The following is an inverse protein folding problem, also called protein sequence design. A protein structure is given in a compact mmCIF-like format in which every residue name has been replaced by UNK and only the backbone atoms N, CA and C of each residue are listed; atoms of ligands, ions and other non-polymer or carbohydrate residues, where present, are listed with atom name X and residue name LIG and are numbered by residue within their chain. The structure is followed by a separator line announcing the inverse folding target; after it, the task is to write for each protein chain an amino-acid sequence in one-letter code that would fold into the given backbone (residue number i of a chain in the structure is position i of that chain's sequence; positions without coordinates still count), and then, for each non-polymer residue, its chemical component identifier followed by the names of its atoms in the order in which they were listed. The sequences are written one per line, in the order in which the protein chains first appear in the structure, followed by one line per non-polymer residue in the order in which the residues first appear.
data_IF_901092346680
#
_entry.id   IF_901092346680
#
_cell.length_a   1.000
_cell.length_b   1.000
_cell.length_c   1.000
_cell.angle_alpha   90.00
_cell.angle_beta   90.00
_cell.angle_gamma   90.00
#
_symmetry.space_group_name_H-M   'P 1'
#
loop_
_entity.id
_entity.type
_entity.pdbx_description
1 polymer ?
#
# COMPACT_ATOMS: atom_id res chain seq x y z
N UNK A 1 22.67 8.57 4.70
CA UNK A 1 22.86 8.54 6.07
C UNK A 1 21.42 9.78 6.55
N UNK A 2 21.18 10.86 6.40
CA UNK A 2 19.52 11.25 6.66
C UNK A 2 18.85 10.95 5.82
N UNK A 3 18.89 11.32 4.72
CA UNK A 3 17.86 11.07 3.26
C UNK A 3 17.04 9.91 3.40
N UNK A 4 18.00 8.90 3.55
CA UNK A 4 17.70 7.28 3.38
C UNK A 4 16.88 7.01 4.77
N UNK A 5 17.20 7.91 5.88
CA UNK A 5 16.44 7.34 6.61
C UNK A 5 15.04 7.96 6.68
N UNK A 6 14.92 9.73 6.74
CA UNK A 6 13.48 10.15 5.66
C UNK A 6 12.69 9.36 4.69
N UNK A 7 13.51 8.88 3.78
CA UNK A 7 12.55 8.14 2.66
C UNK A 7 11.89 7.02 3.53
N UNK A 8 12.50 6.34 4.35
CA UNK A 8 12.19 4.96 4.91
C UNK A 8 11.01 5.83 6.38
N UNK A 9 10.78 6.58 6.87
CA UNK A 9 9.75 7.11 7.63
C UNK A 9 8.88 7.43 6.46
N UNK A 10 8.85 8.15 5.66
CA UNK A 10 8.02 8.68 4.88
C UNK A 10 7.39 7.22 3.79
N UNK A 11 7.79 6.46 3.65
CA UNK A 11 7.53 4.80 3.20
C UNK A 11 6.83 4.28 4.39
N UNK A 12 7.43 4.34 5.39
CA UNK A 12 6.27 3.89 6.47
C UNK A 12 5.07 4.18 6.93
N UNK A 13 4.79 5.43 6.88
CA UNK A 13 3.41 6.26 6.89
C UNK A 13 2.81 5.75 5.40
N UNK A 14 3.15 6.03 4.37
CA UNK A 14 2.75 5.54 3.06
C UNK A 14 2.23 4.11 3.43
N UNK A 15 2.63 3.28 3.58
CA UNK A 15 2.52 1.59 3.41
C UNK A 15 1.84 1.19 4.80
N UNK A 16 1.70 1.83 6.33
CA UNK A 16 0.38 1.67 6.98
C UNK A 16 -0.76 2.12 6.38
N UNK A 17 -0.59 3.61 5.72
CA UNK A 17 -1.71 3.93 5.15
C UNK A 17 -2.84 3.25 4.05
N UNK A 18 -1.68 2.76 3.27
CA UNK A 18 -2.19 1.37 2.00
C UNK A 18 -2.64 -0.42 2.53
N UNK A 19 -1.82 -0.20 4.12
CA UNK A 19 -2.55 -1.42 4.78
C UNK A 19 -3.81 -1.02 5.38
N UNK A 20 -3.23 0.31 5.88
CA UNK A 20 -5.67 -0.13 6.65
C UNK A 20 -6.18 0.59 5.78
N UNK A 21 -6.06 1.45 4.67
CA UNK A 21 -7.08 1.28 3.09
C UNK A 21 -7.60 0.17 2.64
N UNK A 22 -6.64 -0.67 2.75
CA UNK A 22 -7.37 -2.46 1.56
C UNK A 22 -8.00 -2.77 2.81
N UNK A 23 -7.51 -2.59 4.67
CA UNK A 23 -8.18 -3.40 5.49
C UNK A 23 -9.83 -3.00 5.50
N UNK A 24 -9.81 -1.58 5.45
CA UNK A 24 -11.11 -1.45 5.33
C UNK A 24 -12.01 -1.45 4.42
N UNK A 25 -11.37 -1.72 3.18
CA UNK A 25 -12.01 -2.57 1.98
C UNK A 25 -12.74 -3.39 2.43
N UNK A 26 -11.51 -4.16 3.22
CA UNK A 26 -11.92 -6.06 2.99
C UNK A 26 -13.18 -6.10 3.92
N UNK A 27 -12.70 -5.23 4.99
CA UNK A 27 -14.20 -4.71 6.32
C UNK A 27 -15.64 -4.83 5.29
N UNK A 28 -15.36 -3.63 4.54
CA UNK A 28 -16.73 -3.09 3.81
C UNK A 28 -17.61 -4.48 3.10
N UNK A 29 -16.64 -4.98 2.09
CA UNK A 29 -17.19 -6.34 1.48
C UNK A 29 -17.51 -7.27 2.36
N UNK A 30 -16.95 -7.76 3.70
CA UNK A 30 -17.57 -8.41 4.61
C UNK A 30 -18.39 -8.05 5.23
N UNK A 31 -19.28 -6.95 5.57
CA UNK A 31 -20.22 -6.15 6.04
C UNK A 31 -21.00 -6.54 5.02
N UNK A 32 -21.08 -6.17 3.75
CA UNK A 32 -21.78 -6.30 2.45
C UNK A 32 -22.07 -7.46 2.38
N UNK A 33 -21.54 -8.88 2.39
CA UNK A 33 -21.77 -10.39 2.30
C UNK A 33 -22.64 -10.42 3.42
N UNK A 34 -22.66 -9.78 4.65
CA UNK A 34 -23.08 -10.41 5.56
C UNK A 34 -24.28 -9.40 5.96
N UNK A 35 -25.31 -8.94 4.41
CA UNK A 35 -26.06 -8.20 4.69
C UNK A 35 -26.51 -6.89 5.55
N UNK A 36 -25.15 -6.46 6.33
CA UNK A 36 -25.33 -5.31 7.22
C UNK A 36 -25.26 -3.88 6.82
N UNK A 37 -24.91 -3.80 4.81
CA UNK A 37 -24.70 -2.74 4.48
C UNK A 37 -25.04 -2.56 2.89
N UNK A 38 -25.94 -1.18 3.01
CA UNK A 38 -26.54 -1.18 1.24
C UNK A 38 -25.25 -1.16 0.60
N UNK A 39 -25.58 -1.59 -0.61
CA UNK A 39 -24.15 -1.86 -1.94
C UNK A 39 -24.24 -0.60 -2.58
N UNK A 40 -25.04 0.20 -2.31
CA UNK A 40 -24.70 1.62 -3.26
C UNK A 40 -23.92 2.46 -2.59
N UNK A 41 -24.05 2.42 -0.88
CA UNK A 41 -23.35 3.05 -0.11
C UNK A 41 -21.92 2.00 -0.16
N UNK A 42 -21.84 1.02 0.36
CA UNK A 42 -20.82 0.66 0.12
C UNK A 42 -19.45 0.44 -0.54
N UNK A 43 -19.98 0.78 -2.22
CA UNK A 43 -19.54 1.07 -3.60
C UNK A 43 -19.15 2.28 -3.29
N UNK A 44 -19.52 3.35 -3.10
CA UNK A 44 -19.27 4.92 -3.12
C UNK A 44 -17.86 5.16 -2.24
N UNK A 45 -18.00 4.79 -0.78
CA UNK A 45 -17.17 4.32 -0.15
C UNK A 45 -15.59 3.92 -0.75
N UNK A 46 -15.83 2.73 -1.07
CA UNK A 46 -15.11 1.55 -1.77
C UNK A 46 -14.28 2.97 -3.37
N UNK A 47 -15.29 3.05 -3.65
CA UNK A 47 -14.53 3.93 -5.11
C UNK A 47 -13.86 5.69 -4.16
N UNK A 48 -14.22 6.02 -3.77
CA UNK A 48 -13.61 6.96 -2.58
C UNK A 48 -11.95 7.12 -2.23
N UNK A 49 -11.52 5.64 -1.67
CA UNK A 49 -10.48 5.43 -1.37
C UNK A 49 -9.86 4.64 -2.28
N UNK A 50 -10.02 3.76 -3.49
CA UNK A 50 -9.31 3.01 -4.69
C UNK A 50 -9.02 4.54 -5.46
N UNK A 51 -9.00 5.26 -5.73
CA UNK A 51 -7.97 6.60 -6.18
C UNK A 51 -7.33 7.11 -5.27
N UNK A 52 -6.74 7.64 -4.24
CA UNK A 52 -5.81 7.80 -3.31
C UNK A 52 -5.27 6.64 -3.23
N UNK A 53 -5.37 5.20 -2.75
CA UNK A 53 -4.96 4.17 -2.61
C UNK A 53 -4.02 3.99 -3.95
N UNK A 54 -4.48 4.26 -5.25
CA UNK A 54 -3.59 3.98 -6.68
C UNK A 54 -2.33 5.37 -6.64
N UNK A 55 -2.81 6.00 -5.86
CA UNK A 55 -1.97 7.33 -6.40
C UNK A 55 -0.91 7.53 -5.13
N UNK A 56 -0.74 6.88 -4.03
CA UNK A 56 -0.20 6.43 -2.56
C UNK A 56 0.76 5.02 -2.98
N UNK A 57 0.31 4.45 -3.89
CA UNK A 57 1.31 3.23 -4.15
C UNK A 57 1.96 3.58 -5.14
N UNK A 58 1.62 4.29 -6.67
CA UNK A 58 1.93 4.98 -7.72
C UNK A 58 3.58 5.83 -7.02
N UNK A 59 2.69 6.96 -6.07
CA UNK A 59 4.06 7.93 -6.01
C UNK A 59 4.90 6.85 -5.26
N UNK A 60 4.60 6.08 -3.91
CA UNK A 60 5.97 5.19 -3.51
C UNK A 60 6.53 4.22 -4.44
N UNK A 61 5.94 4.04 -5.31
CA UNK A 61 7.00 2.85 -6.71
C UNK A 61 8.03 3.80 -7.29
N UNK A 62 7.69 5.21 -7.28
CA UNK A 62 8.01 6.17 -8.45
C UNK A 62 9.02 6.32 -6.95
N UNK A 63 8.98 7.03 -5.91
CA UNK A 63 9.84 7.08 -4.72
C UNK A 63 10.97 6.37 -4.70
N UNK A 64 10.85 4.82 -5.04
CA UNK A 64 11.97 3.58 -5.11
C UNK A 64 12.71 3.81 -6.22
N UNK A 65 12.03 4.02 -7.44
CA UNK A 65 12.73 3.99 -8.35
C UNK A 65 13.92 5.28 -8.21
N UNK A 66 13.32 6.48 -7.99
CA UNK A 66 14.44 7.71 -8.35
C UNK A 66 15.53 7.38 -6.80
N UNK A 67 14.87 6.99 -5.36
CA UNK A 67 16.08 6.65 -4.82
C UNK A 67 17.07 5.43 -5.20
N UNK A 68 17.08 4.89 -6.28
CA UNK A 68 17.63 3.45 -6.40
C UNK A 68 17.94 2.13 -5.94
N UNK A 69 16.25 2.43 -4.87
CA UNK A 69 15.96 1.26 -4.40
C UNK A 69 15.59 0.06 -5.34
N UNK A 70 16.25 -0.49 -6.21
CA UNK A 70 15.68 -1.43 -7.26
C UNK A 70 14.77 -2.57 -6.54
N UNK A 71 15.77 -3.32 -5.72
CA UNK A 71 14.55 -4.59 -5.29
C UNK A 71 13.44 -3.94 -4.68
N UNK A 72 13.28 -2.75 -3.83
CA UNK A 72 12.05 -2.04 -4.03
C UNK A 72 11.20 -2.00 -4.84
N UNK A 73 11.59 -1.07 -5.82
CA UNK A 73 10.96 -1.08 -6.95
C UNK A 73 10.14 -2.50 -7.70
N UNK A 74 11.02 -3.25 -7.51
CA UNK A 74 10.68 -4.52 -8.54
C UNK A 74 9.39 -4.91 -8.14
N UNK A 75 9.44 -5.37 -6.38
CA UNK A 75 8.31 -5.57 -5.38
C UNK A 75 6.95 -4.69 -5.75
N UNK A 76 7.11 -3.39 -5.73
CA UNK A 76 6.03 -2.64 -5.49
C UNK A 76 5.47 -2.31 -7.09
N UNK A 77 6.37 -2.84 -8.33
CA UNK A 77 5.78 -2.59 -9.42
C UNK A 77 4.67 -3.03 -9.84
N UNK A 78 4.69 -4.20 -9.80
CA UNK A 78 3.55 -5.57 -10.14
C UNK A 78 2.21 -4.97 -9.79
N UNK A 79 2.29 -4.67 -8.86
CA UNK A 79 0.80 -3.96 -7.90
C UNK A 79 0.57 -2.69 -8.77
N UNK A 80 1.60 -1.84 -8.83
CA UNK A 80 1.53 -0.80 -9.71
C UNK A 80 0.39 -0.60 -10.86
N UNK A 81 1.24 -1.71 -11.66
CA UNK A 81 1.07 -2.12 -12.93
C UNK A 81 -0.38 -2.53 -13.16
N UNK A 82 -0.75 -3.54 -12.09
CA UNK A 82 -2.04 -3.85 -12.09
C UNK A 82 -3.10 -2.90 -11.41
N UNK A 83 -3.20 -1.99 -10.71
CA UNK A 83 -3.81 -0.41 -10.61
C UNK A 83 -3.32 0.42 -11.64
N UNK A 84 -2.37 0.50 -12.67
CA UNK A 84 -2.63 1.11 -14.06
C UNK A 84 -3.42 0.51 -15.14
N UNK A 85 -3.10 -0.84 -15.06
CA UNK A 85 -4.19 -1.69 -15.98
C UNK A 85 -5.56 -1.39 -15.98
N UNK A 86 -6.20 -1.28 -14.43
CA UNK A 86 -7.31 -1.48 -13.86
C UNK A 86 -7.96 -0.07 -14.61
N UNK A 87 -6.76 0.58 -14.32
CA UNK A 87 -7.63 2.47 -14.11
C UNK A 87 -7.68 2.40 -15.48
N UNK A 88 -6.35 1.99 -16.78
CA UNK A 88 -6.49 2.51 -18.42
C UNK A 88 -8.00 1.66 -18.77
N UNK A 89 -8.68 0.10 -18.33
CA UNK A 89 -9.45 -0.68 -18.51
C UNK A 89 -11.45 0.60 -17.64
N UNK A 90 -11.05 1.56 -17.17
CA UNK A 90 -11.86 1.79 -16.39
C UNK A 90 -12.84 0.97 -15.65
N UNK A 91 -12.35 -0.31 -15.24
CA UNK A 91 -12.53 -1.31 -14.02
C UNK A 91 -12.37 -0.67 -12.90
N UNK A 92 -11.82 0.29 -12.48
CA UNK A 92 -11.37 1.13 -11.27
C UNK A 92 -12.36 1.38 -10.43
N UNK A 93 -13.42 1.48 -11.12
CA UNK A 93 -15.01 1.48 -9.56
C UNK A 93 -15.83 0.14 -10.08
N UNK A 94 -16.12 -0.03 -8.65
CA UNK A 94 -17.03 -1.02 -7.95
C UNK A 94 -18.57 -0.19 -8.65
N UNK A 95 -18.88 -1.50 -9.61
CA UNK A 95 -20.21 -1.47 -10.25
C UNK A 95 -20.90 -2.95 -9.13
N UNK A 96 -22.21 -2.19 -8.23
CA UNK A 96 -22.91 -2.66 -7.66
C UNK A 96 -23.27 -3.90 -8.08
N UNK A 97 -24.07 -3.73 -9.47
CA UNK A 97 -24.63 -5.23 -9.70
C UNK A 97 -23.47 -5.84 -10.40
N UNK A 98 -22.52 -6.04 -10.46
CA UNK A 98 -21.66 -6.84 -10.81
C UNK A 98 -20.84 -7.73 -9.28
N UNK A 99 -20.59 -6.81 -8.24
CA UNK A 99 -20.12 -6.92 -6.69
C UNK A 99 -20.71 -8.36 -6.03
N UNK A 100 -22.40 -8.36 -6.23
CA UNK A 100 -22.93 -9.70 -5.93
C UNK A 100 -22.66 -10.88 -6.80
N UNK A 101 -22.41 -10.59 -8.00
CA UNK A 101 -22.18 -12.18 -8.75
C UNK A 101 -20.59 -12.26 -8.67
N UNK A 102 -20.03 -11.90 -8.02
CA UNK A 102 -18.63 -12.13 -8.06
C UNK A 102 -17.93 -11.72 -6.18
N UNK A 103 -18.52 -11.76 -5.46
CA UNK A 103 -17.97 -11.01 -4.11
C UNK A 103 -17.16 -12.10 -3.66
N UNK A 104 -16.87 -13.47 -3.90
CA UNK A 104 -16.00 -14.53 -3.68
C UNK A 104 -14.94 -13.93 -3.58
N UNK A 105 -14.75 -14.03 -5.38
CA UNK A 105 -13.60 -14.03 -5.65
C UNK A 105 -12.82 -12.05 -5.93
N UNK A 106 -13.72 -11.37 -5.79
CA UNK A 106 -13.35 -9.88 -5.69
C UNK A 106 -12.91 -9.75 -4.26
N UNK A 107 -13.09 -10.54 -3.20
CA UNK A 107 -13.09 -10.43 -1.77
C UNK A 107 -11.28 -11.19 -1.62
N UNK A 108 -11.17 -12.38 -2.09
CA UNK A 108 -9.99 -12.43 -2.25
C UNK A 108 -8.89 -12.46 -3.06
N UNK A 109 -8.99 -11.63 -3.77
CA UNK A 109 -8.30 -10.52 -4.92
C UNK A 109 -7.68 -9.40 -3.94
N UNK A 110 -8.33 -8.89 -3.00
CA UNK A 110 -8.31 -7.75 -2.13
C UNK A 110 -7.62 -8.21 -0.91
N UNK A 111 -7.43 -9.36 -0.18
CA UNK A 111 -6.91 -10.15 0.32
C UNK A 111 -5.04 -10.90 -0.02
N UNK A 112 -5.27 -10.81 -1.39
CA UNK A 112 -4.26 -11.18 -1.67
C UNK A 112 -3.30 -9.56 -2.15
N UNK A 113 -4.12 -8.63 -1.98
CA UNK A 113 -3.69 -7.54 -2.51
C UNK A 113 -3.23 -7.25 -1.09
N UNK A 114 -3.77 -7.29 0.06
CA UNK A 114 -3.67 -6.87 1.81
C UNK A 114 -2.37 -7.81 2.30
N UNK A 115 -2.45 -9.14 1.82
CA UNK A 115 -1.07 -9.90 2.08
C UNK A 115 0.46 -8.87 1.33
N UNK A 116 0.34 -8.82 0.13
CA UNK A 116 1.16 -8.06 -0.48
C UNK A 116 1.63 -6.76 0.24
N UNK A 117 0.86 -6.31 0.62
CA UNK A 117 0.86 -4.67 1.51
C UNK A 117 1.16 -4.75 2.67
N UNK A 118 1.41 -5.87 3.19
CA UNK A 118 1.47 -6.74 4.66
C UNK A 118 3.05 -7.16 4.44
N UNK A 119 3.76 -7.62 3.55
CA UNK A 119 5.06 -8.22 3.57
C UNK A 119 5.65 -6.92 2.88
N UNK A 120 5.20 -5.95 1.98
CA UNK A 120 5.93 -4.57 1.98
C UNK A 120 6.23 -3.72 3.30
N UNK A 121 5.57 -3.78 3.89
CA UNK A 121 5.22 -2.99 5.12
C UNK A 121 5.95 -3.65 6.26
N UNK A 122 6.34 -5.15 6.25
CA UNK A 122 7.40 -5.87 7.02
C UNK A 122 8.97 -5.56 6.70
N UNK A 123 9.27 -5.33 5.23
CA UNK A 123 10.19 -5.38 4.75
C UNK A 123 10.62 -3.29 4.90
N UNK A 124 9.42 -2.40 4.34
CA UNK A 124 9.35 -1.47 5.11
C UNK A 124 10.31 -1.28 6.27
N UNK A 125 9.70 -1.89 7.41
CA UNK A 125 9.82 -1.37 8.92
C UNK A 125 11.24 -2.24 9.23
N UNK A 126 11.82 -3.10 8.40
CA UNK A 126 12.91 -3.60 8.87
C UNK A 126 13.89 -2.64 8.16
N UNK A 127 13.89 -2.20 7.11
CA UNK A 127 14.70 -1.05 6.55
C UNK A 127 14.77 -0.10 7.33
N UNK A 128 13.77 0.47 7.43
CA UNK A 128 13.64 1.59 8.43
C UNK A 128 14.43 1.67 10.13
N UNK A 129 14.30 0.33 10.62
CA UNK A 129 14.99 -0.09 11.61
C UNK A 129 16.85 -0.08 11.68
N UNK A 130 17.05 -1.07 10.36
CA UNK A 130 18.37 -0.78 9.94
C UNK A 130 18.85 0.57 9.98
N UNK A 131 18.61 1.71 9.11
CA UNK A 131 18.35 2.89 8.71
C UNK A 131 18.40 3.49 10.24
N UNK A 132 17.98 3.91 10.78
CA UNK A 132 17.97 4.40 11.80
C UNK A 132 19.41 4.07 13.02
N UNK A 133 19.28 2.56 13.20
CA UNK A 133 20.23 2.04 13.73
C UNK A 133 22.16 2.68 12.93
N UNK A 134 21.51 2.63 11.64
CA UNK A 134 23.07 2.86 10.90
C UNK A 134 22.98 4.66 11.48
N UNK A 135 22.32 5.43 11.36
CA UNK A 135 22.16 6.88 11.80
C UNK A 135 22.69 6.84 13.13
N UNK A 136 22.74 6.21 14.34
CA UNK A 136 23.12 6.34 15.59
C UNK A 136 24.30 6.11 15.73
N UNK A 137 24.67 4.94 15.33
CA UNK A 137 26.07 4.50 15.16
C UNK A 137 27.17 5.17 14.55
N UNK A 138 26.76 6.04 13.33
CA UNK A 138 27.76 7.21 13.03
C UNK A 138 27.92 8.18 13.59
N UNK A 139 26.64 9.04 14.60
CA UNK A 139 26.75 10.29 15.67
C UNK A 139 27.84 9.85 16.69
N UNK A 140 27.73 8.10 17.00
CA UNK A 140 28.65 7.79 18.10
C UNK A 140 30.15 7.70 17.86
N UNK A 141 30.80 7.47 16.63
CA UNK A 141 31.64 7.07 16.06
C UNK A 141 32.06 8.48 15.38
N UNK A 142 31.63 9.60 14.92
CA UNK A 142 31.83 10.87 15.32
C UNK A 142 31.94 11.50 16.23
N UNK A 143 31.59 11.03 17.78
CA UNK A 143 31.72 11.49 18.98
C UNK A 143 33.14 11.34 19.88
N UNK A 144 33.39 9.67 18.92
CA UNK A 144 34.52 9.57 19.40
C UNK A 144 35.84 9.63 19.12
N UNK A 145 35.76 10.63 18.07
CA UNK A 145 36.83 10.92 17.16
C UNK A 145 37.47 12.36 17.82
N UNK A 146 36.99 13.24 18.44
CA UNK A 146 37.36 14.58 19.12
C UNK A 146 37.91 14.24 20.77
#
# INVERSE_FOLDING_TARGET
MAWDLFLWILSFFVSITLVASVFYQVICLTDLEADYLNPFETSSRINRLVLPEFILQGSLCILFLLTWHWFFFLVALPVTVYHAMLYNERRHLIDVTEVFRGISFEKKLRFTKLGFYIVLFIMVVFRLTLSAVYSFTEDDDLLHLF
#
